data_IF_708303292465
#
_entry.id   IF_708303292465
#
_cell.length_a   1.000
_cell.length_b   1.000
_cell.length_c   1.000
_cell.angle_alpha   90.00
_cell.angle_beta   90.00
_cell.angle_gamma   90.00
#
_symmetry.space_group_name_H-M   'P 1'
#
loop_
_entity.id
_entity.type
_entity.pdbx_description
1 polymer ?
#
# COMPACT_ATOMS: atom_id res chain seq x y z
N UNK A 1 9.78 -10.72 17.65
CA UNK A 1 11.01 -11.89 17.50
C UNK A 1 11.23 -12.38 19.01
N UNK A 2 10.32 -14.07 19.10
CA UNK A 2 10.89 -14.67 20.58
C UNK A 2 11.93 -15.45 20.33
N UNK A 3 13.16 -15.27 21.07
CA UNK A 3 14.14 -15.95 20.80
C UNK A 3 14.11 -17.55 21.18
N UNK A 4 14.89 -17.96 20.17
CA UNK A 4 15.25 -19.58 20.10
C UNK A 4 16.00 -19.48 21.35
N UNK A 5 15.42 -20.60 22.17
CA UNK A 5 16.30 -21.34 23.43
C UNK A 5 16.39 -22.62 22.97
N UNK A 6 17.58 -22.77 23.13
CA UNK A 6 17.74 -24.55 23.51
C UNK A 6 17.85 -25.01 24.71
N UNK A 7 16.50 -25.62 25.10
CA UNK A 7 16.69 -26.04 26.51
C UNK A 7 17.17 -27.73 26.87
N UNK A 8 18.09 -28.49 26.99
CA UNK A 8 18.79 -29.10 27.29
C UNK A 8 18.43 -29.69 28.67
N UNK A 9 17.15 -30.79 28.97
CA UNK A 9 16.88 -30.67 30.33
C UNK A 9 17.62 -32.70 30.54
N UNK A 10 18.79 -32.07 31.84
CA UNK A 10 19.39 -33.36 32.13
C UNK A 10 18.65 -33.87 33.13
N UNK A 11 17.85 -35.55 33.24
CA UNK A 11 17.23 -35.85 34.30
C UNK A 11 18.45 -36.65 34.98
N UNK A 12 18.77 -36.83 36.17
CA UNK A 12 19.65 -38.14 37.03
C UNK A 12 18.93 -38.53 37.65
N UNK A 13 18.40 -39.91 37.75
CA UNK A 13 17.74 -40.91 38.49
C UNK A 13 18.58 -41.29 39.45
N UNK A 14 19.10 -40.97 40.73
CA UNK A 14 20.19 -41.54 42.11
C UNK A 14 19.26 -42.40 42.87
N UNK A 15 19.45 -44.21 42.83
CA UNK A 15 18.72 -44.98 43.60
C UNK A 15 19.71 -44.67 45.00
N UNK A 16 19.16 -45.02 46.30
CA UNK A 16 19.90 -44.83 46.95
C UNK A 16 20.59 -46.07 48.00
N UNK A 17 20.40 -47.44 47.51
CA UNK A 17 20.82 -48.82 47.90
C UNK A 17 22.56 -48.96 47.76
N UNK A 18 23.39 -49.53 48.37
CA UNK A 18 24.72 -50.12 48.16
C UNK A 18 24.72 -50.63 46.83
N UNK A 19 25.64 -50.23 45.88
CA UNK A 19 26.01 -51.02 44.32
C UNK A 19 25.49 -49.55 43.40
N UNK A 20 25.29 -49.08 43.31
CA UNK A 20 25.07 -48.13 42.44
C UNK A 20 25.53 -47.75 40.82
N UNK A 21 24.58 -48.12 39.70
CA UNK A 21 24.81 -47.49 38.53
C UNK A 21 24.17 -46.14 38.42
N UNK A 22 24.65 -45.25 37.94
CA UNK A 22 24.00 -43.82 37.90
C UNK A 22 23.45 -44.27 35.67
N UNK A 23 21.82 -44.07 35.51
CA UNK A 23 21.91 -44.09 33.91
C UNK A 23 20.84 -42.42 34.23
N UNK A 24 22.10 -41.78 33.10
CA UNK A 24 21.44 -40.73 32.44
C UNK A 24 20.30 -40.67 31.25
N UNK A 25 19.38 -40.39 31.35
CA UNK A 25 18.35 -39.96 30.08
C UNK A 25 18.70 -38.35 29.60
N UNK A 26 18.84 -38.76 28.23
CA UNK A 26 19.13 -37.27 27.35
C UNK A 26 17.69 -37.31 26.46
N UNK A 27 16.97 -36.04 27.40
CA UNK A 27 15.69 -35.67 26.80
C UNK A 27 16.26 -34.98 25.36
N UNK A 28 16.08 -34.98 24.09
CA UNK A 28 15.60 -34.03 23.32
C UNK A 28 15.00 -33.30 22.99
N UNK A 29 14.51 -31.83 22.89
CA UNK A 29 13.33 -31.17 22.54
C UNK A 29 13.71 -30.81 20.93
N UNK A 30 12.81 -30.68 20.34
CA UNK A 30 13.08 -30.45 19.25
C UNK A 30 11.85 -29.13 19.01
N UNK A 31 12.46 -27.99 18.85
CA UNK A 31 11.56 -26.91 18.26
C UNK A 31 10.91 -26.64 16.96
N UNK A 32 10.02 -26.11 16.71
CA UNK A 32 9.38 -26.25 15.50
C UNK A 32 9.92 -25.15 14.70
N UNK A 33 9.95 -24.89 13.70
CA UNK A 33 10.22 -23.95 12.60
C UNK A 33 10.18 -22.69 13.23
N UNK A 34 10.71 -21.52 12.55
CA UNK A 34 10.03 -19.91 12.96
C UNK A 34 9.13 -20.13 12.20
N UNK A 35 7.73 -19.41 12.63
CA UNK A 35 7.10 -18.79 11.59
C UNK A 35 6.95 -17.87 10.83
N UNK A 36 7.40 -17.47 9.22
CA UNK A 36 7.57 -16.63 8.89
C UNK A 36 6.56 -16.83 7.98
N UNK A 37 5.98 -15.57 7.07
CA UNK A 37 5.27 -14.89 6.20
C UNK A 37 6.01 -13.48 5.81
N UNK A 38 5.22 -12.94 4.40
CA UNK A 38 5.44 -12.30 3.66
C UNK A 38 3.91 -11.37 3.23
N UNK A 39 3.91 -10.24 4.08
CA UNK A 39 2.88 -9.11 3.51
C UNK A 39 3.46 -8.13 2.89
N UNK A 40 2.20 -7.82 1.27
CA UNK A 40 2.47 -6.17 0.99
C UNK A 40 2.65 -5.35 1.90
N UNK A 41 3.35 -4.19 1.48
CA UNK A 41 3.23 -2.94 2.73
C UNK A 41 2.11 -2.12 2.34
N UNK A 42 1.81 -1.53 1.35
CA UNK A 42 1.37 -0.73 0.69
C UNK A 42 -0.11 -1.28 -0.44
N UNK A 43 -1.38 -1.38 -0.32
CA UNK A 43 -1.94 -1.83 -1.55
C UNK A 43 -2.99 -0.26 -1.95
N UNK A 44 -3.25 0.05 -2.54
CA UNK A 44 -4.02 1.06 -3.11
C UNK A 44 -5.71 -0.34 -3.46
N UNK A 45 -6.98 0.75 -3.31
CA UNK A 45 -8.14 0.46 -3.39
C UNK A 45 -8.93 1.47 -3.94
N UNK A 46 -10.72 1.03 -4.07
CA UNK A 46 -11.75 1.88 -4.23
C UNK A 46 -12.55 1.94 -3.02
N UNK A 47 -13.17 2.93 -2.40
CA UNK A 47 -14.66 2.90 -1.71
C UNK A 47 -15.81 1.82 -2.23
N UNK A 48 -15.93 0.54 -1.90
CA UNK A 48 -17.32 -0.10 -2.58
C UNK A 48 -16.27 -1.05 -2.91
N UNK A 49 -15.22 -1.51 -3.30
CA UNK A 49 -15.04 -2.59 -3.63
C UNK A 49 -14.51 -3.74 -2.37
N UNK A 50 -15.02 -5.06 -3.16
CA UNK A 50 -15.01 -6.27 -2.36
C UNK A 50 -13.50 -7.05 -2.71
N UNK A 51 -12.34 -7.28 -1.10
CA UNK A 51 -11.33 -7.41 -1.78
C UNK A 51 -10.96 -8.67 -1.06
N UNK A 52 -9.95 -9.45 -1.47
CA UNK A 52 -9.74 -10.77 -1.07
C UNK A 52 -8.56 -10.64 -0.18
N UNK A 53 -8.55 -10.07 1.47
CA UNK A 53 -7.64 -10.35 2.13
C UNK A 53 -6.34 -11.17 2.07
N UNK A 54 -6.88 -12.26 1.69
CA UNK A 54 -5.75 -13.20 1.52
C UNK A 54 -4.73 -13.63 0.81
N UNK A 55 -5.18 -12.59 -0.40
CA UNK A 55 -4.16 -12.31 -1.66
C UNK A 55 -3.29 -11.31 -1.19
N UNK A 56 -2.78 -10.71 -0.01
CA UNK A 56 -1.83 -9.80 0.37
C UNK A 56 -0.99 -10.61 1.25
N UNK A 57 -0.68 -11.81 1.40
CA UNK A 57 0.45 -12.10 1.99
C UNK A 57 0.49 -13.67 1.48
N UNK A 58 1.54 -14.33 1.96
CA UNK A 58 2.16 -15.28 1.85
C UNK A 58 3.23 -16.22 2.94
N UNK A 59 2.48 -17.42 3.72
CA UNK A 59 3.21 -18.20 4.58
C UNK A 59 4.40 -19.01 4.36
N UNK A 60 5.36 -18.90 4.46
CA UNK A 60 6.72 -19.45 3.99
C UNK A 60 6.66 -20.92 5.47
N UNK A 61 6.76 -22.09 3.92
CA UNK A 61 6.81 -23.24 4.26
C UNK A 61 5.32 -24.38 4.08
N UNK A 62 5.55 -25.69 4.51
CA UNK A 62 4.58 -26.37 4.41
C UNK A 62 3.33 -26.76 5.67
N UNK A 63 3.34 -25.60 6.07
CA UNK A 63 2.46 -25.83 7.48
C UNK A 63 0.87 -25.64 7.80
N UNK A 64 0.45 -26.10 8.61
CA UNK A 64 -1.16 -25.70 8.97
C UNK A 64 -0.94 -24.04 9.37
N UNK A 65 -2.07 -23.43 8.90
CA UNK A 65 -2.17 -21.88 9.71
C UNK A 65 -3.58 -21.83 9.97
N UNK A 66 -3.60 -20.35 10.80
CA UNK A 66 -4.78 -20.11 10.50
C UNK A 66 -4.47 -18.75 10.39
N UNK A 67 -5.40 -17.73 10.20
CA UNK A 67 -5.44 -16.34 10.06
C UNK A 67 -6.49 -15.54 10.73
N UNK A 68 -6.02 -14.47 11.36
CA UNK A 68 -6.82 -13.37 11.70
C UNK A 68 -6.68 -11.82 11.12
N UNK A 69 -7.74 -11.49 10.36
CA UNK A 69 -7.43 -9.72 10.18
C UNK A 69 -8.28 -8.95 10.90
N UNK A 70 -7.66 -7.59 11.35
CA UNK A 70 -8.26 -6.70 11.93
C UNK A 70 -8.18 -5.23 11.19
N UNK A 71 -9.22 -4.31 10.79
CA UNK A 71 -9.05 -3.10 10.34
C UNK A 71 -8.97 -1.90 11.20
N UNK A 72 -8.09 -0.94 11.17
CA UNK A 72 -8.08 -0.10 11.83
C UNK A 72 -8.26 1.57 10.74
N UNK A 73 -9.20 2.18 11.24
CA UNK A 73 -9.97 3.54 10.53
C UNK A 73 -9.02 4.49 10.87
N UNK A 74 -8.07 4.46 11.94
CA UNK A 74 -7.13 5.87 12.86
C UNK A 74 -8.27 5.76 13.68
N UNK A 75 -9.46 5.44 13.80
CA UNK A 75 -10.41 5.49 14.93
C UNK A 75 -10.54 4.30 16.24
N UNK A 76 -11.17 3.17 15.62
CA UNK A 76 -11.31 2.02 16.04
C UNK A 76 -10.35 0.40 15.58
N UNK A 77 -9.62 -0.25 16.19
CA UNK A 77 -9.97 -1.41 15.73
C UNK A 77 -10.96 -2.29 15.76
N UNK A 78 -11.43 -3.22 14.33
CA UNK A 78 -12.22 -3.52 13.83
C UNK A 78 -12.02 -5.17 13.72
N UNK A 79 -12.87 -6.29 14.01
CA UNK A 79 -11.99 -7.76 13.53
C UNK A 79 -12.87 -7.99 11.84
N UNK A 80 -12.69 -8.47 11.32
CA UNK A 80 -13.01 -8.54 9.64
C UNK A 80 -13.49 -10.09 9.95
N UNK A 81 -14.65 -10.53 9.14
CA UNK A 81 -14.61 -11.80 8.37
C UNK A 81 -13.79 -12.28 7.10
N UNK A 82 -13.06 -12.96 7.93
CA UNK A 82 -11.99 -13.78 6.52
C UNK A 82 -12.79 -14.38 5.08
N UNK A 83 -12.17 -14.17 3.86
CA UNK A 83 -10.95 -13.63 3.79
C UNK A 83 -11.37 -12.05 3.37
N UNK A 84 -13.00 -11.67 3.16
CA UNK A 84 -13.22 -10.91 2.20
C UNK A 84 -13.76 -9.77 3.21
N UNK A 85 -13.25 -8.31 2.28
CA UNK A 85 -13.68 -7.17 2.77
C UNK A 85 -14.28 -6.31 1.81
N UNK A 86 -15.09 -5.40 2.49
CA UNK A 86 -15.77 -4.26 1.64
C UNK A 86 -15.10 -3.09 1.87
N UNK A 87 -14.43 -2.60 0.85
CA UNK A 87 -13.41 -1.53 1.70
C UNK A 87 -14.36 0.11 1.81
N UNK A 88 -14.27 0.56 2.60
CA UNK A 88 -15.05 1.81 3.43
C UNK A 88 -14.44 2.79 3.72
N UNK A 89 -12.93 2.99 3.25
CA UNK A 89 -12.05 3.90 3.37
C UNK A 89 -10.51 3.55 3.83
N UNK A 90 -9.79 4.79 3.50
CA UNK A 90 -8.59 4.45 4.11
C UNK A 90 -7.87 3.74 5.59
N UNK A 91 -7.22 2.87 5.39
CA UNK A 91 -6.51 3.02 7.02
C UNK A 91 -5.41 1.72 7.14
N UNK A 92 -5.22 0.86 8.50
CA UNK A 92 -4.54 -0.11 8.78
C UNK A 92 -4.81 -1.41 8.63
N UNK A 93 -4.86 -2.91 7.86
CA UNK A 93 -4.97 -3.73 8.74
C UNK A 93 -3.73 -4.14 8.96
N UNK A 94 -4.33 -5.47 10.09
CA UNK A 94 -3.40 -5.93 11.22
C UNK A 94 -4.04 -7.68 10.71
N UNK A 95 -2.55 -8.10 10.13
CA UNK A 95 -2.56 -9.41 10.33
C UNK A 95 -1.97 -10.69 11.24
N UNK A 96 -2.92 -11.50 11.75
CA UNK A 96 -2.43 -12.53 13.01
C UNK A 96 -2.32 -13.86 12.25
N UNK A 97 -1.00 -14.27 11.90
CA UNK A 97 -0.91 -15.83 11.90
C UNK A 97 -0.42 -16.83 12.85
N UNK A 98 -1.31 -17.72 12.93
CA UNK A 98 -0.66 -18.73 14.22
C UNK A 98 -0.85 -20.45 13.36
N UNK A 99 0.45 -21.07 13.51
CA UNK A 99 0.29 -21.99 13.06
C UNK A 99 0.08 -23.32 14.05
N UNK A 100 0.09 -24.66 13.57
CA UNK A 100 -0.58 -26.27 14.35
C UNK A 100 0.18 -25.54 15.91
N UNK A 101 1.49 -25.67 15.85
CA UNK A 101 1.94 -25.18 17.37
C UNK A 101 1.83 -24.29 18.06
N UNK A 102 0.88 -23.20 17.46
CA UNK A 102 0.85 -22.38 18.55
C UNK A 102 1.21 -20.99 18.46
N UNK A 103 2.68 -21.28 17.46
CA UNK A 103 3.67 -19.85 17.32
C UNK A 103 2.30 -18.92 16.75
N UNK A 104 2.69 -17.34 16.79
CA UNK A 104 2.12 -16.62 16.59
C UNK A 104 3.54 -15.72 15.67
N UNK A 105 2.38 -14.91 14.44
CA UNK A 105 3.35 -13.92 13.94
C UNK A 105 2.17 -12.54 13.58
N UNK A 106 2.85 -11.67 13.81
CA UNK A 106 2.10 -10.21 13.60
C UNK A 106 2.75 -9.17 12.58
N UNK A 107 1.86 -8.89 11.53
CA UNK A 107 2.17 -8.01 10.49
C UNK A 107 0.99 -6.81 10.40
N UNK A 108 1.02 -5.92 9.07
CA UNK A 108 0.35 -4.55 8.79
C UNK A 108 0.30 -4.27 7.70
N UNK A 109 -0.50 -3.67 7.06
CA UNK A 109 -0.57 -3.08 5.52
C UNK A 109 -0.93 -2.30 5.20
N UNK A 110 -0.96 -1.12 4.60
CA UNK A 110 -1.76 0.20 4.86
C UNK A 110 -2.50 -0.14 3.61
N UNK A 111 -3.66 0.35 3.34
CA UNK A 111 -4.83 0.67 2.19
C UNK A 111 -5.27 1.93 1.81
N UNK A 112 -4.59 2.11 0.71
CA UNK A 112 -4.87 3.71 0.17
C UNK A 112 -5.84 3.72 -0.43
N UNK A 113 -6.89 4.50 -0.86
CA UNK A 113 -8.10 4.96 -0.81
C UNK A 113 -7.43 5.94 -2.35
N UNK A 114 -8.04 5.18 -3.66
CA UNK A 114 -7.85 6.03 -4.59
C UNK A 114 -9.13 6.60 -5.48
N UNK A 115 -9.31 7.70 -5.03
CA UNK A 115 -10.98 8.42 -5.68
C UNK A 115 -10.41 8.86 -7.04
N UNK A 116 -11.25 8.13 -7.19
CA UNK A 116 -11.43 8.67 -9.39
C UNK A 116 -11.39 10.32 -9.25
N UNK A 117 -10.46 10.91 -10.22
CA UNK A 117 -10.83 12.52 -10.18
C UNK A 117 -9.43 13.23 -9.33
N UNK A 118 -10.24 13.09 -7.97
CA UNK A 118 -9.53 13.82 -7.06
C UNK A 118 -8.94 12.71 -5.90
N UNK A 119 -7.80 13.24 -5.54
CA UNK A 119 -6.88 12.59 -4.69
C UNK A 119 -5.94 11.11 -5.28
N UNK A 120 -4.82 11.88 -5.54
CA UNK A 120 -3.50 11.02 -5.59
C UNK A 120 -2.94 12.27 -4.98
N UNK A 121 -3.41 13.13 -4.20
CA UNK A 121 -2.45 14.03 -2.95
C UNK A 121 -3.35 14.61 -2.29
N UNK A 122 -4.33 13.82 -1.21
CA UNK A 122 -5.04 14.45 -0.08
C UNK A 122 -4.31 14.10 1.19
N UNK A 123 -3.31 13.25 1.62
CA UNK A 123 -3.03 12.56 2.34
C UNK A 123 -1.49 12.66 2.51
N UNK A 124 -0.98 12.93 1.45
CA UNK A 124 0.31 12.79 0.81
C UNK A 124 1.43 14.28 0.80
N UNK A 125 1.70 15.19 1.77
CA UNK A 125 2.60 15.98 2.14
C UNK A 125 1.86 17.05 1.42
N UNK A 126 1.84 18.04 2.01
CA UNK A 126 1.61 19.67 1.25
C UNK A 126 2.49 20.18 -0.03
N UNK A 127 3.40 18.97 -0.35
CA UNK A 127 4.24 18.96 -1.68
C UNK A 127 4.14 18.72 -2.58
N UNK A 128 3.01 17.88 -2.66
CA UNK A 128 2.46 17.14 -4.11
C UNK A 128 1.23 17.85 -4.37
N UNK A 129 1.41 18.98 -5.35
CA UNK A 129 -0.03 19.49 -5.79
C UNK A 129 0.20 19.86 -7.48
N UNK A 130 -0.38 19.82 -7.93
CA UNK A 130 -1.14 20.62 -9.39
C UNK A 130 -2.00 22.20 -9.13
N UNK A 131 -1.18 22.87 -9.65
CA UNK A 131 -2.85 24.48 -9.94
C UNK A 131 -2.37 24.51 -11.31
N UNK A 132 -3.61 25.11 -11.26
CA UNK A 132 -3.77 25.74 -13.06
C UNK A 132 -4.45 26.88 -13.00
N UNK A 133 -3.82 27.79 -13.66
CA UNK A 133 -4.49 29.05 -14.04
C UNK A 133 -4.28 30.07 -14.64
N UNK A 134 -4.95 30.85 -15.17
CA UNK A 134 -6.57 30.76 -14.99
C UNK A 134 -7.23 30.03 -15.35
N UNK A 135 -8.58 29.82 -14.44
CA UNK A 135 -8.63 28.83 -14.76
C UNK A 135 -10.69 28.77 -14.08
N UNK A 136 -11.61 29.65 -15.30
CA UNK A 136 -11.09 29.10 -16.49
C UNK A 136 -10.17 30.13 -17.18
N UNK A 137 -10.01 29.84 -18.37
CA UNK A 137 -9.15 30.71 -19.85
C UNK A 137 -9.49 30.37 -20.95
N UNK A 138 -8.86 31.05 -21.49
CA UNK A 138 -9.52 31.47 -23.76
C UNK A 138 -8.37 30.72 -24.00
N UNK A 139 -7.50 29.60 -24.01
CA UNK A 139 -6.63 28.14 -24.58
C UNK A 139 -5.45 28.95 -24.40
N UNK A 140 -4.90 29.77 -23.15
CA UNK A 140 -4.21 29.98 -22.49
C UNK A 140 -3.72 29.51 -20.71
N UNK A 141 -2.91 28.89 -19.84
CA UNK A 141 -2.96 28.86 -18.66
C UNK A 141 -1.34 28.64 -18.70
N UNK A 142 -1.41 28.69 -17.01
CA UNK A 142 -0.13 28.25 -16.26
C UNK A 142 -0.23 27.06 -15.85
N UNK A 143 0.65 25.97 -15.93
CA UNK A 143 0.23 24.47 -15.22
C UNK A 143 1.61 24.85 -13.83
N UNK A 144 1.52 24.71 -12.53
CA UNK A 144 2.29 24.67 -11.50
C UNK A 144 2.13 23.18 -11.03
N UNK A 145 3.29 22.64 -10.87
CA UNK A 145 3.41 20.84 -9.87
C UNK A 145 4.45 21.04 -9.35
N UNK A 146 4.01 21.03 -7.78
CA UNK A 146 5.02 20.65 -6.87
C UNK A 146 5.23 19.39 -6.53
N UNK A 147 6.94 18.79 -6.57
CA UNK A 147 7.38 17.45 -6.09
C UNK A 147 7.31 16.76 -7.65
N UNK A 148 7.66 17.84 -8.76
CA UNK A 148 7.89 17.45 -10.15
C UNK A 148 9.02 16.42 -10.66
N UNK A 149 8.09 15.15 -10.58
CA UNK A 149 9.29 14.02 -10.88
C UNK A 149 10.11 13.91 -12.64
N UNK A 150 11.29 13.48 -12.88
CA UNK A 150 11.90 13.45 -14.14
C UNK A 150 11.07 12.18 -14.88
N UNK A 151 10.46 12.45 -15.90
CA UNK A 151 9.28 11.15 -16.91
C UNK A 151 8.24 11.79 -16.75
N UNK A 152 8.03 12.82 -15.92
CA UNK A 152 6.06 12.87 -16.06
C UNK A 152 6.02 13.46 -17.16
N UNK A 153 4.68 13.12 -17.37
CA UNK A 153 3.97 13.11 -18.84
C UNK A 153 3.04 13.70 -18.91
N UNK A 154 2.79 14.67 -19.19
CA UNK A 154 1.32 15.49 -19.83
C UNK A 154 0.07 15.13 -20.40
N UNK A 155 -0.70 15.42 -20.69
CA UNK A 155 -1.68 14.73 -21.60
C UNK A 155 -2.91 15.78 -21.61
N UNK A 156 -3.22 16.78 -22.31
CA UNK A 156 -4.76 17.34 -22.29
C UNK A 156 -5.56 16.77 -23.11
N UNK A 157 -6.93 16.43 -22.84
CA UNK A 157 -8.04 15.39 -23.42
C UNK A 157 -9.13 16.56 -23.09
N UNK A 158 -10.07 16.29 -24.83
CA UNK A 158 -11.25 16.65 -24.52
C UNK A 158 -12.38 15.81 -23.75
N UNK A 159 -13.35 16.52 -23.49
CA UNK A 159 -14.66 16.16 -23.12
C UNK A 159 -15.27 14.74 -23.47
N UNK A 160 -14.90 14.48 -24.58
CA UNK A 160 -14.80 13.51 -25.73
C UNK A 160 -13.55 12.14 -24.97
N UNK A 161 -12.53 12.28 -24.47
CA UNK A 161 -11.31 11.70 -24.49
C UNK A 161 -11.03 11.64 -25.42
N UNK A 162 -10.53 12.48 -26.93
CA UNK A 162 -9.75 13.11 -27.61
C UNK A 162 -8.39 13.83 -26.80
N UNK A 163 -7.63 13.07 -27.40
CA UNK A 163 -6.11 14.05 -26.56
C UNK A 163 -5.61 15.08 -27.77
N UNK A 164 -5.63 16.06 -27.34
CA UNK A 164 -5.51 17.43 -27.95
C UNK A 164 -4.03 17.91 -27.87
N UNK A 165 -3.04 17.58 -26.72
CA UNK A 165 -1.58 17.34 -26.71
C UNK A 165 -0.88 16.85 -26.01
N UNK A 166 -0.05 16.62 -26.10
CA UNK A 166 1.17 16.12 -25.01
C UNK A 166 2.17 16.43 -24.75
N UNK A 167 3.12 15.90 -24.21
CA UNK A 167 4.61 16.11 -23.56
C UNK A 167 5.05 16.11 -22.61
N UNK A 168 6.34 15.55 -22.54
CA UNK A 168 7.18 15.39 -21.20
C UNK A 168 7.71 16.93 -20.73
N UNK A 169 6.96 16.39 -19.09
CA UNK A 169 7.25 17.46 -18.40
C UNK A 169 8.77 17.66 -17.96
N UNK A 170 9.51 19.22 -18.23
CA UNK A 170 11.43 19.54 -17.91
C UNK A 170 11.01 19.98 -16.41
N UNK A 171 11.09 19.11 -15.81
CA UNK A 171 10.95 19.16 -14.26
C UNK A 171 11.98 20.31 -13.36
N UNK A 172 12.54 21.12 -13.24
CA UNK A 172 13.80 22.13 -12.23
C UNK A 172 13.33 22.03 -11.04
N UNK A 173 14.27 21.83 -10.12
CA UNK A 173 14.26 21.52 -8.67
C UNK A 173 13.35 20.86 -8.40
N UNK A 174 12.91 20.05 -8.44
CA UNK A 174 11.51 18.92 -8.34
C UNK A 174 10.13 19.94 -8.27
N UNK A 175 10.38 20.71 -9.24
CA UNK A 175 8.81 22.01 -9.33
C UNK A 175 8.88 21.67 -10.64
N UNK A 176 7.41 22.25 -11.36
CA UNK A 176 7.13 22.63 -12.69
C UNK A 176 6.40 23.42 -12.82
N UNK A 177 6.76 24.68 -14.00
CA UNK A 177 6.03 25.81 -13.83
C UNK A 177 6.29 25.91 -15.49
N UNK A 178 5.47 26.14 -16.67
CA UNK A 178 5.44 26.23 -17.44
C UNK A 178 3.53 26.51 -17.97
N UNK A 179 3.85 27.62 -19.23
CA UNK A 179 2.47 27.70 -19.78
C UNK A 179 2.11 26.88 -21.16
N UNK A 180 0.93 26.11 -20.97
CA UNK A 180 0.36 25.57 -22.22
C UNK A 180 -0.96 26.90 -22.73
N UNK A 181 -0.36 26.56 -24.06
CA UNK A 181 -0.95 27.00 -25.01
C UNK A 181 -1.61 26.20 -26.01
N UNK A 182 -2.93 26.41 -26.54
CA UNK A 182 -4.21 25.38 -27.42
C UNK A 182 -4.58 26.35 -28.25
N UNK A 183 -3.48 26.17 -29.21
CA UNK A 183 -4.31 27.48 -30.45
C UNK A 183 -5.31 26.49 -31.27
N UNK A 184 -6.30 27.10 -31.58
CA UNK A 184 -8.03 26.94 -32.03
C UNK A 184 -8.12 25.89 -31.33
N UNK A 185 -8.98 26.05 -30.13
CA UNK A 185 -9.78 25.30 -28.94
C UNK A 185 -10.94 25.64 -28.69
N UNK A 186 -12.00 25.07 -29.44
CA UNK A 186 -13.45 24.96 -28.50
C UNK A 186 -13.72 25.16 -27.15
N UNK A 187 -14.22 26.21 -26.95
CA UNK A 187 -15.03 26.22 -25.54
C UNK A 187 -15.47 25.25 -25.10
N UNK A 188 -15.23 24.76 -23.80
CA UNK A 188 -15.89 23.79 -23.30
C UNK A 188 -14.82 22.91 -21.97
N UNK A 189 -14.97 21.44 -21.58
CA UNK A 189 -14.27 21.07 -20.37
C UNK A 189 -13.11 20.30 -21.23
N UNK A 190 -12.17 20.23 -20.06
CA UNK A 190 -10.90 20.12 -20.85
C UNK A 190 -10.32 18.87 -19.43
N UNK A 191 -10.03 17.93 -19.70
CA UNK A 191 -9.06 17.28 -18.66
C UNK A 191 -7.75 17.24 -19.04
N UNK A 192 -7.07 17.79 -17.71
CA UNK A 192 -5.41 17.67 -17.82
C UNK A 192 -4.70 16.46 -16.80
N UNK A 193 -4.42 15.85 -17.57
CA UNK A 193 -3.83 14.39 -17.49
C UNK A 193 -2.04 14.48 -16.84
N UNK A 194 -1.44 14.49 -15.74
CA UNK A 194 -0.08 13.86 -15.53
C UNK A 194 0.20 12.30 -15.22
N UNK A 195 0.39 11.81 -15.98
CA UNK A 195 1.51 10.12 -15.81
C UNK A 195 2.83 9.62 -15.60
N UNK A 196 3.11 9.24 -14.67
CA UNK A 196 4.45 8.64 -14.42
C UNK A 196 4.60 7.24 -15.15
N UNK A 197 5.27 6.72 -16.04
CA UNK A 197 5.46 5.16 -16.23
C UNK A 197 4.01 4.85 -16.52
N UNK A 198 3.18 5.58 -17.16
CA UNK A 198 1.89 4.96 -17.42
C UNK A 198 0.44 4.94 -16.41
N UNK A 199 0.90 5.05 -14.88
CA UNK A 199 0.26 5.28 -14.15
C UNK A 199 -0.35 6.83 -13.76
N UNK A 200 -1.18 7.11 -13.62
CA UNK A 200 -1.93 8.59 -13.66
C UNK A 200 -1.47 9.04 -12.59
N UNK A 201 -1.07 10.08 -11.84
CA UNK A 201 -0.69 11.10 -11.13
C UNK A 201 -1.25 12.04 -11.30
N UNK A 202 -1.96 13.15 -11.84
CA UNK A 202 -2.85 14.18 -11.26
C UNK A 202 -3.51 13.94 -12.52
N UNK A 203 -5.19 14.48 -12.08
CA UNK A 203 -5.83 14.76 -13.38
C UNK A 203 -6.57 16.49 -12.75
N UNK A 204 -7.11 17.25 -13.97
CA UNK A 204 -7.43 18.84 -13.70
C UNK A 204 -8.57 18.80 -14.04
N UNK A 205 -9.55 19.28 -13.68
CA UNK A 205 -10.48 20.03 -14.91
C UNK A 205 -9.86 21.46 -15.45
N UNK A 206 -9.76 21.46 -16.80
CA UNK A 206 -9.80 22.94 -17.10
C UNK A 206 -10.87 23.34 -17.86
N UNK A 207 -11.17 24.54 -17.90
CA UNK A 207 -12.49 25.37 -18.45
C UNK A 207 -11.96 26.70 -19.57
N UNK A 208 -12.50 26.36 -20.75
CA UNK A 208 -11.40 27.24 -21.62
C UNK A 208 -12.83 27.92 -22.30
N UNK A 209 -12.76 29.02 -22.16
CA UNK A 209 -14.29 29.75 -22.96
C UNK A 209 -13.63 30.79 -24.06
N UNK A 210 -14.49 31.41 -24.65
CA UNK A 210 -14.45 32.31 -26.50
C UNK A 210 -13.88 33.20 -25.94
#
# INVERSE_FOLDING_TARGET
>A
MKKIVLLTLTVVLISLKPGLTQRAYKLTVNQPPPLSFTIAEEVDGTVGEMVNLDSWFHVEGSGIYTRIWKFNDGSMVQPIDNPEYTIQGSGKFYLTVTNEYGCTALDSIVLNIVTGIDDINYERDKSHSIRIYPNPNTGEFDVVISDCQPGYYLELLNSAGVQILSGILQCNNNDYMGTIKVPSVDPGIYFLLVKLTGKLIFRQKVIILK
#
